data_IF_833175850364
#
_entry.id   IF_833175850364
#
_cell.length_a   1.000
_cell.length_b   1.000
_cell.length_c   1.000
_cell.angle_alpha   90.00
_cell.angle_beta   90.00
_cell.angle_gamma   90.00
#
_symmetry.space_group_name_H-M   'P 1'
#
loop_
_entity.id
_entity.type
_entity.pdbx_description
1 polymer ?
#
# COMPACT_ATOMS: atom_id res chain seq x y z
N UNK A 1 -8.78 10.86 -5.46
CA UNK A 1 -7.63 10.20 -4.49
C UNK A 1 -6.65 9.77 -5.84
N UNK A 2 -6.59 9.29 -6.83
CA UNK A 2 -5.95 9.24 -8.11
C UNK A 2 -5.01 10.89 -8.42
N UNK A 3 -5.43 11.60 -8.98
CA UNK A 3 -5.32 12.49 -9.24
C UNK A 3 -4.51 13.51 -8.12
N UNK A 4 -4.87 13.16 -6.80
CA UNK A 4 -3.88 13.99 -5.60
C UNK A 4 -2.85 13.65 -5.49
N UNK A 5 -2.56 11.58 -5.46
CA UNK A 5 -1.48 11.20 -5.26
C UNK A 5 -0.61 11.46 -6.63
N UNK A 6 -1.09 11.31 -7.95
CA UNK A 6 -0.09 12.17 -8.99
C UNK A 6 0.63 13.03 -9.28
N UNK A 7 -0.29 14.10 -8.36
CA UNK A 7 -0.12 15.72 -8.53
C UNK A 7 1.03 15.63 -7.51
N UNK A 8 1.43 14.70 -5.95
CA UNK A 8 2.36 15.25 -4.68
C UNK A 8 3.34 14.31 -5.07
N UNK A 9 3.48 12.82 -5.91
CA UNK A 9 4.11 12.51 -5.95
C UNK A 9 5.19 13.10 -6.81
N UNK A 10 4.79 14.30 -7.58
CA UNK A 10 5.57 15.08 -8.38
C UNK A 10 6.48 16.20 -7.86
N UNK A 11 6.24 16.24 -6.65
CA UNK A 11 6.48 17.67 -5.91
C UNK A 11 8.03 17.37 -4.90
N UNK A 12 9.26 17.88 -5.86
CA UNK A 12 10.53 17.69 -5.31
C UNK A 12 10.23 18.03 -3.49
N UNK A 13 11.10 16.60 -3.31
CA UNK A 13 11.20 17.03 -1.64
C UNK A 13 12.21 16.77 -0.74
N UNK A 14 12.88 17.52 -1.63
CA UNK A 14 14.90 17.04 -1.43
C UNK A 14 15.48 18.34 -1.87
N UNK A 15 16.53 18.66 -1.45
CA UNK A 15 17.52 20.16 -2.07
C UNK A 15 17.92 19.92 -3.40
N UNK A 16 17.81 19.02 -4.36
CA UNK A 16 17.93 19.13 -5.76
C UNK A 16 17.34 20.09 -6.47
N UNK A 17 15.49 19.72 -5.86
CA UNK A 17 14.83 19.99 -6.55
C UNK A 17 13.90 19.32 -7.71
N UNK A 18 14.64 18.02 -7.82
CA UNK A 18 14.31 17.29 -9.06
C UNK A 18 12.58 16.41 -8.29
N UNK A 19 12.51 16.19 -10.01
CA UNK A 19 10.97 15.20 -9.52
C UNK A 19 11.26 13.88 -9.05
N UNK A 20 10.67 13.71 -7.98
CA UNK A 20 11.08 12.23 -7.38
C UNK A 20 10.86 10.92 -8.00
N UNK A 21 11.87 9.79 -8.34
CA UNK A 21 11.44 8.21 -9.13
C UNK A 21 10.26 7.94 -8.36
N UNK A 22 10.05 7.46 -7.53
CA UNK A 22 9.74 6.65 -6.38
C UNK A 22 9.13 7.47 -5.30
N UNK A 23 7.48 7.54 -5.54
CA UNK A 23 6.83 7.28 -4.65
C UNK A 23 5.82 6.31 -3.67
N UNK A 24 6.71 6.58 -2.23
CA UNK A 24 5.77 5.02 -1.41
C UNK A 24 5.10 5.56 -0.59
N UNK A 25 3.37 4.96 -0.74
CA UNK A 25 2.44 5.24 -0.35
C UNK A 25 1.68 4.29 1.19
N UNK A 26 1.88 5.18 1.92
CA UNK A 26 1.10 4.06 3.11
C UNK A 26 0.12 4.66 2.96
N UNK A 27 -1.29 3.47 2.87
CA UNK A 27 -2.43 3.32 3.05
C UNK A 27 -2.53 2.88 4.95
N UNK A 28 -3.22 3.70 5.52
CA UNK A 28 -2.99 3.24 7.20
C UNK A 28 -4.17 2.44 7.25
N UNK A 29 -4.69 1.83 8.10
CA UNK A 29 -6.17 1.65 8.77
C UNK A 29 -5.30 -0.45 8.38
N UNK A 30 -6.35 -1.34 8.78
CA UNK A 30 -6.47 -2.73 8.23
C UNK A 30 -6.84 -3.00 6.41
N UNK A 31 -6.76 -3.32 6.07
CA UNK A 31 -7.80 -4.64 4.73
C UNK A 31 -8.51 -5.25 5.28
N UNK A 32 -9.66 -4.79 4.97
CA UNK A 32 -11.16 -5.83 5.22
C UNK A 32 -11.99 -4.80 5.76
N UNK A 33 -11.56 -3.59 6.80
CA UNK A 33 -12.37 -2.21 7.18
C UNK A 33 -13.14 -1.94 6.07
N UNK A 34 -14.42 -1.28 6.35
CA UNK A 34 -15.54 -0.37 5.34
C UNK A 34 -14.94 0.43 4.88
N UNK A 35 -14.30 0.87 5.85
CA UNK A 35 -13.32 2.34 5.84
C UNK A 35 -12.08 2.50 4.44
N UNK A 36 -11.94 0.89 4.77
CA UNK A 36 -10.45 1.40 3.21
C UNK A 36 -11.16 0.99 2.32
N UNK A 37 -12.19 0.66 1.63
CA UNK A 37 -12.70 -0.15 0.80
C UNK A 37 -12.50 1.46 -0.22
N UNK A 38 -12.63 2.12 0.24
CA UNK A 38 -12.52 3.28 -1.46
C UNK A 38 -11.31 3.51 -1.82
N UNK A 39 -10.46 3.28 -0.96
CA UNK A 39 -8.88 3.85 -1.25
C UNK A 39 -8.28 2.23 -1.92
N UNK A 40 -8.56 1.34 -1.16
CA UNK A 40 -8.33 0.11 -2.13
C UNK A 40 -9.55 -0.22 -3.53
N UNK A 41 -10.10 0.18 -3.70
CA UNK A 41 -10.62 0.26 -5.09
C UNK A 41 -9.76 1.88 -5.92
N UNK A 42 -9.46 2.29 -5.13
CA UNK A 42 -9.15 3.64 -6.28
C UNK A 42 -7.66 2.91 -6.27
N UNK A 43 -6.94 2.90 -5.77
CA UNK A 43 -5.64 2.08 -5.86
C UNK A 43 -5.58 0.45 -7.25
N UNK A 44 -6.78 0.32 -6.93
CA UNK A 44 -7.02 -1.18 -8.01
C UNK A 44 -7.19 -0.72 -9.31
N UNK A 45 -7.50 0.61 -9.37
CA UNK A 45 -8.19 1.42 -10.43
C UNK A 45 -6.69 2.22 -10.90
N UNK A 46 -5.98 2.33 -9.98
CA UNK A 46 -4.82 3.54 -10.33
C UNK A 46 -3.43 2.49 -11.02
N UNK A 47 -3.55 1.00 -10.69
CA UNK A 47 -3.09 0.11 -11.14
C UNK A 47 -2.50 0.46 -12.91
N UNK A 48 -3.74 -0.04 -13.29
CA UNK A 48 -3.88 0.10 -14.66
C UNK A 48 -4.00 1.30 -15.42
N UNK A 49 -3.78 2.89 -14.50
CA UNK A 49 -3.84 3.93 -15.20
C UNK A 49 -2.18 4.46 -15.08
N UNK A 50 -1.44 3.64 -14.74
CA UNK A 50 0.59 3.91 -14.57
C UNK A 50 1.44 2.78 -15.57
N UNK A 51 0.40 1.75 -15.78
CA UNK A 51 0.86 0.58 -15.91
C UNK A 51 1.73 -0.26 -14.86
N UNK A 52 2.16 -1.65 -14.80
CA UNK A 52 2.25 -2.59 -14.43
C UNK A 52 4.01 -2.11 -13.89
N UNK A 53 4.64 -1.91 -14.87
CA UNK A 53 5.89 -1.51 -14.54
C UNK A 53 6.21 0.00 -13.41
N UNK A 54 4.91 0.60 -13.21
CA UNK A 54 5.17 1.68 -12.00
C UNK A 54 4.31 1.59 -11.11
N UNK A 55 4.05 0.07 -10.22
CA UNK A 55 3.17 -0.21 -9.52
C UNK A 55 3.20 -1.40 -9.09
N UNK A 56 3.62 -1.06 -7.72
CA UNK A 56 3.93 -2.11 -7.06
C UNK A 56 3.33 -1.87 -5.58
N UNK A 57 2.42 -3.51 -5.23
CA UNK A 57 1.88 -3.16 -3.98
C UNK A 57 2.65 -4.16 -2.47
N UNK A 58 2.74 -4.00 -1.53
CA UNK A 58 2.99 -4.33 -0.91
C UNK A 58 2.20 -4.50 0.54
N UNK A 59 1.95 -5.76 1.02
CA UNK A 59 0.67 -6.18 1.82
C UNK A 59 1.66 -6.54 3.04
N UNK A 60 1.77 -6.27 4.23
CA UNK A 60 2.25 -6.52 6.12
C UNK A 60 1.35 -6.87 6.82
N UNK A 61 1.24 -7.87 7.37
CA UNK A 61 0.39 -9.09 7.18
C UNK A 61 1.03 -9.72 8.69
N UNK A 62 0.21 -10.24 10.02
CA UNK A 62 0.78 -10.76 11.54
C UNK A 62 0.95 -12.29 11.33
N UNK A 63 1.88 -13.25 11.17
CA UNK A 63 2.26 -14.08 11.37
C UNK A 63 2.61 -14.88 13.12
N UNK A 64 0.99 -14.54 13.50
CA UNK A 64 1.07 -15.40 15.23
C UNK A 64 1.71 -16.46 15.67
N UNK A 65 2.06 -16.61 16.99
CA UNK A 65 2.33 -17.64 17.50
C UNK A 65 2.09 -17.95 19.16
N UNK A 66 0.93 -18.42 19.35
CA UNK A 66 0.47 -18.61 20.64
C UNK A 66 1.06 -19.29 21.52
N UNK A 67 1.65 -18.77 22.97
CA UNK A 67 2.39 -19.38 23.71
C UNK A 67 1.95 -20.76 24.54
N UNK A 68 0.78 -21.06 24.05
CA UNK A 68 0.62 -22.33 24.28
C UNK A 68 0.92 -23.67 23.38
N UNK A 69 1.02 -23.34 22.25
CA UNK A 69 1.45 -24.24 21.49
C UNK A 69 3.07 -24.03 20.93
N UNK A 70 3.69 -22.60 20.71
CA UNK A 70 4.65 -22.27 19.90
C UNK A 70 4.66 -22.75 18.69
N UNK A 71 3.59 -22.40 18.54
CA UNK A 71 3.65 -22.86 16.60
C UNK A 71 3.12 -21.71 15.93
N UNK A 72 3.95 -21.50 15.06
CA UNK A 72 3.43 -20.08 13.77
C UNK A 72 2.19 -20.37 13.13
N UNK A 73 1.65 -19.44 13.20
CA UNK A 73 0.10 -19.78 12.50
C UNK A 73 0.11 -18.64 11.25
N UNK A 74 -0.02 -19.27 10.11
CA UNK A 74 -0.13 -18.90 9.18
C UNK A 74 -1.23 -18.22 7.97
N UNK A 75 -2.32 -18.93 8.82
CA UNK A 75 -3.88 -19.10 8.79
C UNK A 75 -4.24 -17.18 8.47
N UNK A 76 -4.31 -16.39 9.47
CA UNK A 76 -4.49 -15.01 9.63
C UNK A 76 -3.53 -14.35 8.24
N UNK A 77 -2.43 -14.65 7.41
CA UNK A 77 -2.22 -14.03 6.40
C UNK A 77 -2.70 -14.25 5.29
N UNK A 78 -3.48 -15.60 5.47
CA UNK A 78 -3.84 -16.19 4.16
C UNK A 78 -5.59 -16.16 4.01
N UNK A 79 -6.05 -15.23 5.10
CA UNK A 79 -7.53 -15.03 4.88
C UNK A 79 -7.79 -13.34 4.01
#
# INVERSE_FOLDING_TARGET
IQEWVMRQARIPVDEDGMEPQVCVIELGGTVGDIESMPFIEAFRQFQFKVKRENFCNIHVSLVPQPSSTGEQKTKPTQN
#
